data_IF_515793142835
#
_entry.id   IF_515793142835
#
_cell.length_a   1.000
_cell.length_b   1.000
_cell.length_c   1.000
_cell.angle_alpha   90.00
_cell.angle_beta   90.00
_cell.angle_gamma   90.00
#
_symmetry.space_group_name_H-M   'P 1'
#
loop_
_entity.id
_entity.type
_entity.pdbx_description
1 polymer ?
#
# COMPACT_ATOMS: atom_id res chain seq x y z
N UNK A 1 -7.07 6.00 -22.73
CA UNK A 1 -5.51 6.39 -22.37
C UNK A 1 -4.94 7.47 -21.76
N UNK A 2 -4.28 7.49 -21.12
CA UNK A 2 -3.69 8.61 -20.32
C UNK A 2 -3.04 9.53 -21.15
N UNK A 3 -3.46 11.12 -21.17
CA UNK A 3 -2.65 12.11 -21.28
C UNK A 3 -1.40 12.16 -21.65
N UNK A 4 -0.52 11.50 -20.79
CA UNK A 4 1.00 10.98 -20.82
C UNK A 4 1.24 10.46 -22.15
N UNK A 5 0.68 9.41 -22.25
CA UNK A 5 1.08 7.98 -22.93
C UNK A 5 0.46 8.46 -24.14
N UNK A 6 -0.43 9.21 -24.72
CA UNK A 6 -1.02 9.99 -25.41
C UNK A 6 0.30 11.34 -25.80
N UNK A 7 0.66 11.86 -25.18
CA UNK A 7 1.85 12.24 -25.68
C UNK A 7 3.29 11.70 -26.37
N UNK A 8 3.69 10.90 -25.19
CA UNK A 8 4.33 9.70 -25.66
C UNK A 8 4.43 9.05 -27.53
N UNK A 9 3.30 8.88 -27.27
CA UNK A 9 3.04 8.04 -28.36
C UNK A 9 2.90 9.12 -30.02
N UNK A 10 2.65 10.35 -29.91
CA UNK A 10 2.96 11.70 -30.44
C UNK A 10 3.93 11.85 -30.82
N UNK A 11 4.77 11.69 -29.82
CA UNK A 11 6.57 12.17 -29.49
C UNK A 11 7.03 10.54 -30.70
N UNK A 12 6.74 9.55 -30.38
CA UNK A 12 7.07 8.45 -31.47
C UNK A 12 6.92 8.87 -32.74
N UNK A 13 5.83 9.57 -33.15
CA UNK A 13 5.74 9.41 -34.98
C UNK A 13 5.57 7.95 -35.34
N UNK A 14 5.79 7.97 -36.35
CA UNK A 14 5.93 6.60 -37.32
C UNK A 14 5.94 5.32 -36.41
N UNK A 15 7.24 5.37 -35.33
CA UNK A 15 7.44 4.68 -34.44
C UNK A 15 6.68 3.97 -33.34
N UNK A 16 5.48 4.68 -33.03
CA UNK A 16 4.22 4.12 -32.29
C UNK A 16 3.47 2.54 -32.94
N UNK A 17 3.80 2.59 -34.11
CA UNK A 17 3.31 1.20 -35.09
C UNK A 17 4.37 -0.17 -34.69
N UNK A 18 5.22 -0.01 -33.78
CA UNK A 18 6.23 -1.06 -33.53
C UNK A 18 5.23 -1.30 -31.59
N UNK A 19 4.70 -0.39 -31.16
CA UNK A 19 4.17 -0.80 -30.10
C UNK A 19 2.47 -1.99 -29.77
N UNK A 20 2.54 -2.53 -29.17
CA UNK A 20 1.42 -3.23 -28.88
C UNK A 20 0.26 -2.54 -28.22
N UNK A 21 -0.52 -2.69 -28.32
CA UNK A 21 -1.90 -1.36 -27.79
C UNK A 21 -1.54 -2.08 -26.10
N UNK A 22 -0.94 -2.45 -25.58
CA UNK A 22 -0.37 -2.43 -24.21
C UNK A 22 0.55 -1.85 -24.15
N UNK A 23 1.66 -1.42 -24.64
CA UNK A 23 2.91 -0.34 -24.79
C UNK A 23 2.50 0.78 -25.16
N UNK A 24 1.37 1.22 -26.30
CA UNK A 24 0.77 2.43 -26.26
C UNK A 24 -0.17 2.85 -25.31
N UNK A 25 -0.48 2.02 -24.35
CA UNK A 25 -0.81 2.66 -23.15
C UNK A 25 0.08 3.26 -21.75
N UNK A 26 1.05 2.62 -21.87
CA UNK A 26 2.51 2.70 -20.72
C UNK A 26 3.03 3.96 -21.27
N UNK A 27 3.13 4.52 -19.57
CA UNK A 27 3.45 5.77 -19.43
C UNK A 27 4.72 5.97 -17.88
N UNK A 28 5.39 6.89 -17.73
CA UNK A 28 6.03 6.80 -16.78
C UNK A 28 5.31 8.15 -16.48
N UNK A 29 4.50 7.99 -14.82
CA UNK A 29 3.77 9.34 -14.20
C UNK A 29 4.57 10.52 -13.20
N UNK A 30 5.53 11.30 -14.02
CA UNK A 30 6.12 12.09 -13.80
C UNK A 30 5.88 12.92 -12.73
N UNK A 31 4.35 13.27 -12.96
CA UNK A 31 3.74 13.96 -11.92
C UNK A 31 2.93 13.42 -10.50
N UNK A 32 3.45 11.73 -10.95
CA UNK A 32 2.55 11.10 -9.40
C UNK A 32 3.81 11.33 -8.57
N UNK A 33 4.02 10.77 -7.25
CA UNK A 33 4.61 10.74 -6.18
C UNK A 33 6.08 10.64 -6.65
N UNK A 34 6.41 9.77 -7.51
CA UNK A 34 7.71 9.59 -7.73
C UNK A 34 8.43 11.05 -7.73
N UNK A 35 7.57 11.90 -9.30
CA UNK A 35 8.08 13.23 -9.34
C UNK A 35 8.07 14.20 -8.48
N UNK A 36 7.04 14.15 -7.92
CA UNK A 36 6.47 15.48 -6.54
C UNK A 36 7.85 15.15 -5.57
N UNK A 37 8.40 13.77 -5.47
CA UNK A 37 9.14 13.26 -4.34
C UNK A 37 10.19 13.93 -4.91
N UNK A 38 10.91 14.04 -6.24
CA UNK A 38 11.91 14.41 -6.83
C UNK A 38 12.20 15.97 -7.04
N UNK A 39 10.91 16.88 -6.91
CA UNK A 39 11.00 18.31 -6.61
C UNK A 39 11.06 18.56 -5.04
N UNK A 40 10.55 17.82 -4.37
CA UNK A 40 11.20 17.92 -3.03
C UNK A 40 12.12 17.41 -2.81
N UNK A 41 13.53 16.89 -3.52
CA UNK A 41 14.62 16.49 -2.87
C UNK A 41 15.72 17.47 -2.25
N UNK A 42 15.74 18.43 -2.98
CA UNK A 42 16.37 19.90 -2.15
C UNK A 42 15.51 20.42 -0.63
N UNK A 43 14.48 20.00 -0.45
CA UNK A 43 13.59 20.97 1.09
C UNK A 43 14.55 19.82 2.20
N UNK A 44 14.95 20.97 2.94
CA UNK A 44 14.94 20.68 4.46
C UNK A 44 14.09 19.79 5.54
N UNK A 45 12.87 19.88 5.01
CA UNK A 45 12.56 18.49 4.99
C UNK A 45 11.69 17.43 4.42
N UNK A 46 11.62 16.55 4.52
CA UNK A 46 11.15 15.90 3.23
C UNK A 46 9.98 14.25 3.95
N UNK A 47 8.92 14.99 3.65
CA UNK A 47 7.61 14.00 3.87
C UNK A 47 7.06 13.30 2.93
N UNK A 48 7.64 12.76 1.66
CA UNK A 48 6.94 12.43 0.81
C UNK A 48 7.11 11.43 0.16
N UNK A 49 8.71 10.52 0.73
CA UNK A 49 8.82 9.07 0.19
C UNK A 49 8.21 7.77 0.99
N UNK A 50 7.62 6.61 0.63
CA UNK A 50 7.16 5.77 1.42
C UNK A 50 8.28 4.56 2.14
N UNK A 51 9.37 5.56 2.74
CA UNK A 51 10.34 4.88 3.44
C UNK A 51 9.91 5.10 4.95
N UNK A 52 10.85 4.54 5.76
CA UNK A 52 11.01 5.13 7.80
C UNK A 52 12.53 5.56 7.85
N UNK A 53 13.14 6.39 8.56
CA UNK A 53 14.34 6.73 8.93
C UNK A 53 14.46 6.95 10.73
N UNK A 54 15.63 6.61 11.22
CA UNK A 54 15.99 6.97 12.12
C UNK A 54 15.39 8.39 12.14
N UNK A 55 15.76 8.50 13.72
CA UNK A 55 16.16 10.23 14.31
C UNK A 55 17.32 11.24 13.80
N UNK A 56 18.34 10.45 13.22
CA UNK A 56 19.76 11.46 12.35
C UNK A 56 19.25 11.21 11.55
N UNK A 57 18.23 10.34 10.92
CA UNK A 57 17.92 10.82 9.39
C UNK A 57 19.01 9.40 8.50
N UNK A 58 19.49 8.73 9.58
CA UNK A 58 19.83 7.37 8.29
C UNK A 58 18.43 6.57 8.14
N UNK A 59 18.55 5.62 7.17
CA UNK A 59 17.42 4.58 6.82
C UNK A 59 17.15 3.58 8.39
N UNK A 60 15.80 3.44 8.47
CA UNK A 60 15.55 2.71 9.59
C UNK A 60 15.62 1.42 9.41
N UNK A 61 16.20 0.86 9.20
CA UNK A 61 17.04 -0.72 8.93
C UNK A 61 16.98 -1.10 10.44
N UNK A 62 16.91 -2.85 10.01
CA UNK A 62 17.35 -3.91 10.95
C UNK A 62 18.70 -4.66 11.03
N UNK A 63 19.32 -4.24 11.95
CA UNK A 63 20.96 -5.28 12.07
C UNK A 63 20.98 -6.61 11.80
N UNK A 64 19.85 -6.93 11.83
CA UNK A 64 19.89 -8.68 11.82
C UNK A 64 19.37 -9.02 9.81
N UNK A 65 19.14 -7.87 9.09
CA UNK A 65 19.16 -7.39 7.83
C UNK A 65 20.51 -7.20 7.65
N UNK A 66 21.18 -5.57 7.87
CA UNK A 66 22.21 -5.27 7.15
C UNK A 66 23.52 -6.18 7.55
N UNK A 67 23.65 -6.66 8.40
CA UNK A 67 25.14 -7.19 9.19
C UNK A 67 24.85 -8.56 8.60
N UNK A 68 24.11 -9.08 8.30
CA UNK A 68 23.52 -10.81 7.36
C UNK A 68 23.94 -10.90 5.71
N UNK A 69 25.21 -9.56 5.35
CA UNK A 69 25.23 -9.42 3.88
C UNK A 69 26.44 -10.95 3.51
N UNK A 70 26.94 -11.28 4.38
CA UNK A 70 27.89 -13.14 4.17
C UNK A 70 26.86 -13.99 3.87
N UNK A 71 26.62 -14.54 2.81
CA UNK A 71 25.97 -15.54 2.52
C UNK A 71 26.47 -16.56 1.60
N UNK A 72 25.86 -17.97 2.38
CA UNK A 72 26.10 -18.61 1.18
C UNK A 72 26.31 -18.86 -0.11
N UNK A 73 27.05 -19.19 -0.47
CA UNK A 73 27.33 -19.97 -1.86
C UNK A 73 25.91 -20.27 -3.09
N UNK A 74 25.05 -20.91 -1.99
CA UNK A 74 23.73 -21.65 -2.42
C UNK A 74 23.09 -20.16 -2.45
N UNK A 75 23.30 -18.78 -1.87
CA UNK A 75 22.17 -17.33 -2.49
C UNK A 75 22.36 -17.33 -3.73
N UNK A 76 23.35 -17.55 -4.66
CA UNK A 76 23.51 -16.99 -5.67
C UNK A 76 23.00 -17.98 -6.92
N UNK A 77 22.27 -19.18 -6.77
CA UNK A 77 21.50 -19.86 -7.52
C UNK A 77 20.11 -19.54 -7.62
N UNK A 78 19.67 -20.07 -8.30
CA UNK A 78 18.00 -19.78 -8.59
C UNK A 78 17.30 -20.48 -7.31
N UNK A 79 16.40 -19.11 -7.16
CA UNK A 79 15.48 -19.65 -6.24
C UNK A 79 14.01 -20.72 -6.75
N UNK A 80 13.79 -20.56 -7.86
CA UNK A 80 12.63 -21.09 -8.20
C UNK A 80 11.73 -20.14 -8.30
N UNK A 81 10.77 -20.70 -9.13
CA UNK A 81 9.39 -19.82 -9.38
C UNK A 81 8.90 -19.58 -8.45
N UNK A 82 8.51 -20.30 -7.39
CA UNK A 82 7.90 -20.56 -6.26
C UNK A 82 8.38 -19.52 -4.93
N UNK A 83 9.70 -19.33 -4.93
CA UNK A 83 10.75 -19.14 -4.24
C UNK A 83 10.88 -20.15 -3.45
N UNK A 84 11.84 -20.09 -2.35
CA UNK A 84 13.39 -21.20 -1.99
C UNK A 84 11.65 -21.33 -0.38
N UNK A 85 11.71 -22.65 -0.39
CA UNK A 85 11.06 -23.72 0.19
C UNK A 85 11.25 -23.11 1.78
N UNK A 86 12.06 -22.85 2.45
CA UNK A 86 12.49 -22.64 3.72
C UNK A 86 12.12 -21.05 4.15
N UNK A 87 12.16 -19.89 2.75
CA UNK A 87 11.08 -19.19 2.92
C UNK A 87 9.43 -18.89 3.17
N UNK A 88 9.39 -19.63 2.04
CA UNK A 88 7.68 -20.22 2.33
C UNK A 88 7.27 -20.82 3.50
N UNK A 89 7.93 -21.28 3.96
CA UNK A 89 7.68 -22.01 5.33
C UNK A 89 7.56 -20.99 6.42
N UNK A 90 9.05 -20.33 6.54
CA UNK A 90 8.52 -19.15 7.41
C UNK A 90 7.89 -18.47 7.28
N UNK A 91 7.30 -17.77 6.39
CA UNK A 91 6.26 -16.37 6.09
C UNK A 91 5.05 -17.80 6.78
N UNK A 92 4.78 -18.88 5.70
CA UNK A 92 3.42 -19.20 6.19
C UNK A 92 3.01 -19.08 7.94
N UNK A 93 4.53 -19.94 8.60
CA UNK A 93 4.09 -19.75 9.92
C UNK A 93 3.97 -18.14 10.53
N UNK A 94 4.72 -17.13 10.32
CA UNK A 94 4.45 -15.82 10.37
C UNK A 94 3.55 -15.24 9.95
N UNK A 95 2.77 -15.73 9.11
CA UNK A 95 1.16 -15.80 8.74
C UNK A 95 0.35 -15.86 9.76
N UNK A 96 0.27 -17.48 10.08
CA UNK A 96 -0.80 -17.52 11.47
C UNK A 96 -0.11 -17.26 12.89
N UNK A 97 1.32 -16.75 13.55
CA UNK A 97 1.43 -16.07 14.31
C UNK A 97 0.67 -14.53 14.30
N UNK A 98 0.71 -13.78 12.93
CA UNK A 98 0.30 -12.79 12.96
C UNK A 98 -1.05 -12.45 13.07
N UNK A 99 -1.59 -13.06 12.36
CA UNK A 99 -3.13 -13.80 12.33
C UNK A 99 -3.95 -15.06 12.87
N UNK A 100 -4.04 -15.05 14.30
CA UNK A 100 -4.48 -15.91 15.31
C UNK A 100 -5.70 -17.23 14.31
N UNK A 101 -6.49 -15.96 13.62
CA UNK A 101 -7.94 -16.18 13.09
C UNK A 101 -7.56 -17.13 11.89
N UNK A 102 -6.74 -17.54 11.55
CA UNK A 102 -6.15 -18.16 10.27
C UNK A 102 -6.19 -19.47 10.81
N UNK A 103 -6.13 -19.71 12.22
CA UNK A 103 -5.88 -21.52 13.11
C UNK A 103 -7.13 -22.14 12.12
N UNK A 104 -6.49 -23.32 12.29
CA UNK A 104 -7.93 -24.06 11.45
C UNK A 104 -8.36 -23.50 9.49
N UNK A 105 -8.16 -22.92 9.63
CA UNK A 105 -8.47 -22.30 8.13
C UNK A 105 -7.76 -23.15 7.00
N UNK A 106 -8.26 -23.53 5.77
CA UNK A 106 -7.29 -23.88 4.51
C UNK A 106 -6.78 -22.48 3.71
N UNK A 107 -5.37 -22.50 3.34
CA UNK A 107 -5.16 -21.47 2.78
C UNK A 107 -3.90 -22.29 2.06
N UNK A 108 -3.04 -21.34 0.51
CA UNK A 108 -1.98 -22.09 -0.23
C UNK A 108 -0.78 -21.69 0.81
N UNK A 109 0.84 -22.18 0.43
CA UNK A 109 1.60 -21.90 0.80
C UNK A 109 2.15 -20.53 -0.37
N UNK A 110 2.36 -19.46 0.33
CA UNK A 110 2.86 -18.46 -0.39
C UNK A 110 3.81 -18.19 -1.56
N UNK A 111 3.40 -17.89 -2.63
CA UNK A 111 4.37 -17.36 -3.80
C UNK A 111 4.79 -16.40 -3.92
N UNK A 112 6.54 -16.37 -3.34
CA UNK A 112 7.32 -15.72 -3.29
C UNK A 112 7.51 -14.35 -4.39
N UNK A 113 7.18 -13.52 -4.63
CA UNK A 113 7.14 -11.98 -5.71
C UNK A 113 8.51 -10.90 -5.71
N UNK A 114 8.73 -10.28 -6.63
CA UNK A 114 9.73 -9.24 -6.16
C UNK A 114 8.82 -7.71 -5.56
N UNK A 115 8.69 -8.12 -4.63
CA UNK A 115 7.58 -7.36 -3.85
C UNK A 115 6.27 -7.20 -4.09
N UNK A 116 5.48 -6.34 -3.28
CA UNK A 116 4.00 -6.17 -3.60
C UNK A 116 3.63 -5.64 -4.80
N UNK A 117 4.38 -4.86 -5.41
CA UNK A 117 3.78 -4.13 -6.47
C UNK A 117 3.83 -5.52 -7.59
N UNK A 118 5.09 -6.48 -7.56
CA UNK A 118 5.02 -7.59 -8.70
C UNK A 118 3.57 -8.72 -8.17
N UNK A 119 3.65 -8.65 -6.83
CA UNK A 119 2.43 -9.30 -6.35
C UNK A 119 0.82 -8.96 -6.84
N UNK A 120 1.02 -7.75 -6.97
CA UNK A 120 -0.41 -7.20 -7.75
C UNK A 120 -0.43 -7.54 -8.83
N UNK A 121 0.70 -7.50 -10.01
CA UNK A 121 1.01 -7.47 -11.25
C UNK A 121 0.00 -9.03 -11.91
N UNK A 122 0.74 -9.70 -10.76
CA UNK A 122 0.11 -10.95 -11.06
C UNK A 122 -0.93 -11.36 -10.56
N UNK A 123 -1.65 -10.95 -9.69
CA UNK A 123 -2.94 -10.86 -9.47
C UNK A 123 -4.01 -10.18 -10.54
N UNK A 124 -3.08 -8.99 -11.41
CA UNK A 124 -4.12 -8.48 -12.00
C UNK A 124 -3.99 -9.36 -13.77
N UNK A 125 -3.32 -10.20 -13.93
CA UNK A 125 -2.81 -10.98 -14.74
C UNK A 125 -3.66 -12.32 -14.86
N UNK A 126 -3.79 -12.61 -13.66
CA UNK A 126 -4.71 -13.87 -13.32
C UNK A 126 -6.37 -13.96 -13.30
N UNK A 127 -6.51 -12.40 -12.33
CA UNK A 127 -8.04 -12.56 -12.11
C UNK A 127 -8.84 -11.68 -13.08
N UNK A 128 -7.83 -10.24 -13.57
CA UNK A 128 -8.97 -9.17 -14.22
C UNK A 128 -8.68 -9.50 -15.87
N UNK A 129 -9.87 -9.63 -16.08
CA UNK A 129 -10.40 -9.30 -17.50
C UNK A 129 -9.99 -7.84 -18.34
N UNK A 130 -10.23 -7.86 -19.66
CA UNK A 130 -10.15 -6.38 -20.08
C UNK A 130 -11.42 -5.81 -19.64
N UNK A 131 -11.52 -4.70 -19.34
CA UNK A 131 -13.16 -4.16 -18.78
C UNK A 131 -13.56 -4.62 -17.71
N UNK A 132 -13.16 -5.18 -16.83
CA UNK A 132 -13.12 -5.74 -15.18
C UNK A 132 -13.57 -4.25 -14.38
N UNK A 133 -14.58 -4.67 -13.64
CA UNK A 133 -14.21 -3.53 -12.32
C UNK A 133 -13.25 -4.05 -11.25
N UNK A 134 -12.42 -2.79 -10.93
CA UNK A 134 -11.57 -3.09 -9.91
C UNK A 134 -12.43 -2.07 -8.77
N UNK A 135 -13.17 -2.40 -7.90
CA UNK A 135 -13.36 -1.85 -6.81
C UNK A 135 -12.19 -1.16 -5.78
N UNK A 136 -12.12 -0.02 -5.30
CA UNK A 136 -10.85 0.24 -4.17
C UNK A 136 -11.80 1.92 -3.98
N UNK A 137 -11.09 1.96 -2.78
CA UNK A 137 -11.80 3.55 -1.86
C UNK A 137 -10.63 4.74 -2.91
N UNK A 138 -11.81 5.74 -2.87
CA UNK A 138 -11.44 7.07 -3.55
C UNK A 138 -9.78 7.63 -3.22
N UNK A 139 -9.31 7.15 -2.29
CA UNK A 139 -8.38 7.67 -1.48
C UNK A 139 -7.30 6.25 -1.84
N UNK A 140 -6.41 5.85 -3.13
CA UNK A 140 -5.83 4.93 -3.13
C UNK A 140 -4.41 5.19 -3.65
N UNK A 141 -3.57 3.86 -3.63
CA UNK A 141 -1.86 4.28 -4.44
C UNK A 141 -2.44 4.06 -5.54
N UNK A 142 -1.88 5.05 -6.23
CA UNK A 142 -1.79 5.97 -7.64
C UNK A 142 -1.30 4.84 -8.62
N UNK A 143 -0.78 3.90 -8.08
CA UNK A 143 0.11 2.85 -9.57
C UNK A 143 -0.96 1.69 -9.61
N UNK A 144 -2.09 1.96 -9.12
CA UNK A 144 -3.01 0.70 -9.20
C UNK A 144 -3.62 0.74 -10.34
N UNK A 145 -3.78 1.91 -10.80
CA UNK A 145 -4.04 2.45 -12.30
C UNK A 145 -2.91 1.81 -13.38
N UNK A 146 -1.59 2.08 -13.17
CA UNK A 146 -0.76 1.16 -14.37
C UNK A 146 -0.91 -0.14 -14.37
N UNK A 147 -1.30 -0.83 -13.04
CA UNK A 147 -1.13 -2.36 -12.97
C UNK A 147 -2.30 -2.70 -13.62
N UNK A 148 -3.77 -1.99 -13.49
CA UNK A 148 -5.05 -2.63 -13.77
C UNK A 148 -5.33 -2.04 -14.96
N UNK A 149 -5.55 -1.01 -15.31
CA UNK A 149 -5.86 0.03 -16.12
C UNK A 149 -5.18 -0.44 -17.58
N UNK A 150 -3.87 0.36 -17.16
CA UNK A 150 -3.13 0.62 -18.28
C UNK A 150 -2.56 -0.65 -18.86
N UNK A 151 -1.94 -1.55 -17.94
CA UNK A 151 -1.52 -2.77 -18.40
C UNK A 151 -2.65 -3.62 -18.23
N UNK A 152 -3.28 -3.98 -17.99
CA UNK A 152 -4.26 -5.12 -18.04
C UNK A 152 -5.86 -4.52 -18.52
N UNK A 153 -5.96 -3.27 -19.07
CA UNK A 153 -7.03 -3.18 -19.62
C UNK A 153 -8.43 -3.01 -18.71
N UNK A 154 -8.47 -4.25 -17.40
CA UNK A 154 -9.48 -3.03 -16.18
C UNK A 154 -9.86 -1.86 -15.98
N UNK A 155 -11.02 -1.53 -15.44
CA UNK A 155 -11.23 -0.49 -15.11
C UNK A 155 -11.38 -0.21 -13.82
N UNK A 156 -10.45 0.52 -12.75
CA UNK A 156 -11.19 1.39 -11.82
C UNK A 156 -11.83 1.59 -11.80
N UNK A 157 -12.77 1.09 -10.43
CA UNK A 157 -14.47 1.94 -9.90
C UNK A 157 -14.01 1.97 -8.38
N UNK A 158 -14.26 3.50 -7.96
CA UNK A 158 -13.62 3.68 -6.58
C UNK A 158 -15.16 4.41 -6.12
N UNK A 159 -15.45 3.83 -4.74
CA UNK A 159 -16.13 4.44 -4.13
C UNK A 159 -15.56 5.29 -2.98
N UNK A 160 -16.35 6.65 -1.68
CA UNK A 160 -16.30 7.33 -0.67
C UNK A 160 -15.06 5.75 -0.04
N UNK A 161 -13.93 6.78 0.58
CA UNK A 161 -13.00 6.23 1.20
C UNK A 161 -14.12 6.56 2.87
N UNK A 162 -14.64 7.35 3.44
CA UNK A 162 -14.92 7.76 4.62
C UNK A 162 -16.09 8.51 4.48
N UNK A 163 -16.92 8.36 5.68
CA UNK A 163 -18.43 9.02 5.92
C UNK A 163 -18.46 9.08 7.41
N UNK A 164 -18.76 10.56 7.67
CA UNK A 164 -18.30 10.75 9.27
C UNK A 164 -17.21 10.71 10.17
N UNK A 165 -16.14 10.66 9.48
CA UNK A 165 -14.58 9.72 9.80
C UNK A 165 -14.41 8.45 9.86
N UNK A 166 -15.74 7.46 9.29
CA UNK A 166 -15.57 6.16 9.65
C UNK A 166 -15.35 5.83 7.96
N UNK A 167 -14.67 4.43 7.85
CA UNK A 167 -14.52 3.73 6.32
C UNK A 167 -16.18 3.88 5.99
N UNK A 168 -16.44 4.15 4.97
CA UNK A 168 -18.04 3.71 3.86
C UNK A 168 -18.22 2.77 3.62
N UNK A 169 -18.48 1.80 4.65
CA UNK A 169 -18.77 0.33 3.93
C UNK A 169 -19.93 0.16 3.26
N UNK A 170 -20.67 0.99 3.50
CA UNK A 170 -22.48 1.09 2.28
C UNK A 170 -21.99 1.78 0.84
N UNK A 171 -21.02 2.52 0.66
CA UNK A 171 -20.17 3.18 -0.53
C UNK A 171 -19.52 2.28 -1.47
N UNK A 172 -18.78 0.98 -0.25
CA UNK A 172 -17.66 -0.40 -0.85
C UNK A 172 -19.32 -1.34 -1.49
N UNK A 173 -19.93 -1.75 -0.72
CA UNK A 173 -21.28 -2.26 -0.95
C UNK A 173 -22.14 -1.86 -2.17
N UNK A 174 -22.05 -0.76 -2.59
CA UNK A 174 -22.65 -0.45 -3.68
C UNK A 174 -22.06 -0.50 -4.87
N UNK A 175 -21.22 -0.06 -5.15
CA UNK A 175 -19.87 -0.45 -5.79
C UNK A 175 -19.78 -2.00 -6.41
N UNK A 176 -19.60 -3.04 -5.41
CA UNK A 176 -19.84 -4.20 -5.05
C UNK A 176 -21.26 -4.53 -6.30
N UNK A 177 -21.88 -3.98 -5.85
CA UNK A 177 -23.32 -4.66 -6.88
C UNK A 177 -23.39 -4.39 -7.81
N UNK A 178 -23.18 -3.17 -8.14
CA UNK A 178 -22.99 -2.59 -9.74
C UNK A 178 -22.78 -3.50 -10.58
N UNK A 179 -23.24 -3.42 -12.10
CA UNK A 179 -23.21 -4.57 -13.16
C UNK A 179 -22.03 -5.20 -13.21
N UNK A 180 -21.87 -6.29 -13.17
CA UNK A 180 -20.76 -7.57 -14.24
C UNK A 180 -20.79 -8.78 -12.69
N UNK A 181 -20.88 -9.83 -12.79
CA UNK A 181 -20.66 -11.22 -12.55
C UNK A 181 -19.56 -11.18 -11.73
N UNK A 182 -18.20 -11.04 -11.90
CA UNK A 182 -17.20 -10.77 -11.19
C UNK A 182 -17.07 -9.43 -11.06
N UNK A 183 -15.88 -8.91 -9.75
CA UNK A 183 -15.47 -8.30 -8.83
C UNK A 183 -14.10 -8.23 -8.63
N UNK A 184 -13.54 -7.77 -8.38
CA UNK A 184 -12.01 -7.48 -7.98
C UNK A 184 -12.30 -6.15 -6.61
N UNK A 185 -11.64 -6.38 -5.26
CA UNK A 185 -11.63 -5.61 -4.63
C UNK A 185 -10.47 -5.62 -3.96
N UNK A 186 -10.39 -4.15 -4.03
CA UNK A 186 -8.86 -3.95 -3.18
C UNK A 186 -8.93 -3.37 -1.98
N UNK A 187 -8.34 -4.38 -0.93
CA UNK A 187 -8.96 -3.37 0.68
C UNK A 187 -6.72 -2.97 1.12
N UNK A 188 -6.74 -2.38 1.30
CA UNK A 188 -4.67 -1.66 1.45
C UNK A 188 -5.04 -1.34 2.83
N UNK A 189 -4.89 -2.17 3.99
CA UNK A 189 -4.78 -1.24 5.16
C UNK A 189 -3.45 -2.24 5.96
N UNK A 190 -2.69 -1.08 6.80
CA UNK A 190 -2.83 0.49 6.66
C UNK A 190 -2.78 0.75 5.24
N UNK A 191 -4.07 1.72 4.79
CA UNK A 191 -3.98 2.86 3.60
C UNK A 191 -2.90 4.00 3.74
N UNK A 192 -2.20 3.80 2.07
CA UNK A 192 -1.69 4.43 1.68
C UNK A 192 -2.60 5.23 0.44
N UNK A 193 -3.14 6.59 0.78
CA UNK A 193 -2.31 7.43 1.36
C UNK A 193 -2.66 7.86 2.71
N UNK A 194 -3.71 7.43 3.53
CA UNK A 194 -4.42 8.32 4.42
C UNK A 194 -3.94 7.77 5.91
N UNK A 195 -3.09 6.63 6.22
CA UNK A 195 -2.53 5.61 7.32
C UNK A 195 -3.74 5.05 8.27
N UNK A 196 -4.80 5.27 7.36
CA UNK A 196 -6.13 4.55 8.38
C UNK A 196 -6.51 2.66 8.03
N UNK A 197 -6.37 2.43 9.11
CA UNK A 197 -6.29 0.92 9.62
C UNK A 197 -8.17 0.52 9.56
N UNK A 198 -8.65 -0.11 9.30
CA UNK A 198 -9.87 -0.60 9.42
C UNK A 198 -10.19 -0.82 11.10
N UNK A 199 -11.37 -0.35 12.04
CA UNK A 199 -11.15 -0.78 13.31
C UNK A 199 -12.26 -2.07 13.11
N UNK A 200 -12.49 -2.62 14.51
CA UNK A 200 -12.66 -3.71 15.11
C UNK A 200 -14.75 -3.36 14.23
N UNK A 201 -14.97 -2.51 14.63
CA UNK A 201 -16.62 -2.45 13.67
C UNK A 201 -16.46 -2.44 12.34
N UNK A 202 -15.80 -1.59 11.89
CA UNK A 202 -15.52 -1.44 10.27
C UNK A 202 -15.07 -3.02 9.76
N UNK A 203 -14.21 -3.61 10.52
CA UNK A 203 -13.91 -4.66 9.76
C UNK A 203 -15.40 -5.73 9.89
N UNK A 204 -15.84 -5.73 10.48
CA UNK A 204 -17.07 -6.50 10.91
C UNK A 204 -18.13 -5.95 9.81
N UNK A 205 -18.24 -4.84 9.38
CA UNK A 205 -19.03 -4.55 8.79
C UNK A 205 -18.74 -4.88 7.30
N UNK A 206 -17.31 -4.84 7.07
CA UNK A 206 -16.26 -5.19 5.67
C UNK A 206 -17.19 -6.38 5.54
N UNK A 207 -16.46 -7.64 6.56
CA UNK A 207 -16.89 -8.85 5.93
C UNK A 207 -18.28 -9.02 5.84
N UNK A 208 -19.47 -8.59 6.50
CA UNK A 208 -20.69 -8.44 6.31
C UNK A 208 -21.21 -8.14 5.20
N UNK A 209 -20.83 -7.26 4.71
CA UNK A 209 -21.15 -6.64 3.16
C UNK A 209 -20.34 -7.45 2.35
N UNK A 210 -19.56 -8.06 2.19
CA UNK A 210 -18.52 -8.85 1.00
C UNK A 210 -19.65 -10.30 0.97
N UNK A 211 -19.51 -10.71 2.27
CA UNK A 211 -20.63 -11.66 2.65
C UNK A 211 -21.68 -11.81 1.74
N UNK A 212 -22.78 -10.42 2.22
CA UNK A 212 -23.95 -10.46 1.85
C UNK A 212 -24.49 -10.17 -0.02
N UNK A 213 -22.76 -9.47 -0.12
CA UNK A 213 -22.46 -9.20 -2.22
C UNK A 213 -22.69 -10.73 -2.89
N UNK A 214 -21.56 -11.56 -2.04
CA UNK A 214 -21.48 -13.12 -2.41
C UNK A 214 -22.25 -14.07 -2.26
N UNK A 215 -23.49 -13.60 -1.06
CA UNK A 215 -24.61 -14.41 -1.56
C UNK A 215 -25.65 -14.14 -2.54
N UNK A 216 -25.41 -12.75 -3.11
CA UNK A 216 -26.26 -12.60 -4.19
C UNK A 216 -25.93 -13.27 -5.56
N UNK A 217 -24.94 -13.84 -5.84
CA UNK A 217 -24.14 -15.10 -6.84
C UNK A 217 -23.01 -13.74 -7.28
N UNK A 218 -22.92 -13.01 -6.91
CA UNK A 218 -21.50 -12.29 -7.50
C UNK A 218 -20.06 -12.92 -7.34
N UNK A 219 -18.96 -13.06 -7.63
CA UNK A 219 -17.82 -13.47 -7.45
C UNK A 219 -16.75 -12.27 -7.04
N UNK A 220 -16.21 -12.47 -6.14
CA UNK A 220 -15.42 -11.72 -5.48
C UNK A 220 -14.13 -12.16 -5.32
N UNK A 221 -13.28 -11.50 -5.90
CA UNK A 221 -12.10 -11.59 -5.75
C UNK A 221 -11.61 -10.48 -4.80
N UNK A 222 -11.54 -10.61 -3.85
CA UNK A 222 -11.32 -9.97 -2.17
C UNK A 222 -9.20 -9.54 -2.11
N UNK A 223 -8.27 -8.54 -2.34
CA UNK A 223 -7.20 -8.64 -2.70
C UNK A 223 -6.44 -8.19 -1.33
N UNK A 224 -6.46 -7.87 -0.19
CA UNK A 224 -5.55 -7.92 1.06
C UNK A 224 -4.24 -7.42 0.22
N UNK A 225 -4.23 -6.00 0.23
CA UNK A 225 -2.70 -5.35 0.16
C UNK A 225 -2.18 -4.71 1.13
N UNK A 226 -1.36 -5.70 2.40
CA UNK A 226 -1.08 -5.33 3.21
C UNK A 226 0.59 -5.17 3.37
N UNK A 227 0.88 -3.95 2.66
CA UNK A 227 1.93 -3.67 2.73
C UNK A 227 2.69 -2.81 3.55
N UNK A 228 1.46 -2.47 4.49
CA UNK A 228 2.06 -1.95 5.58
C UNK A 228 1.71 -2.93 6.89
N UNK A 229 1.18 -3.94 6.83
CA UNK A 229 0.98 -4.61 7.73
C UNK A 229 1.35 -4.88 9.26
N UNK A 230 1.15 -4.74 10.55
CA UNK A 230 1.74 -4.38 12.06
C UNK A 230 1.99 -3.37 12.15
N UNK A 231 1.50 -2.82 11.56
CA UNK A 231 1.88 -0.81 11.83
C UNK A 231 0.88 0.07 12.48
N UNK A 232 -0.05 -0.67 13.43
CA UNK A 232 -1.31 0.33 14.10
C UNK A 232 -0.86 0.22 15.14
N UNK A 233 -1.14 1.55 15.62
CA UNK A 233 -1.00 2.60 16.83
C UNK A 233 -2.04 2.96 17.69
N UNK A 234 -3.12 2.45 17.46
CA UNK A 234 -4.09 3.02 18.19
C UNK A 234 -4.73 1.00 18.58
N UNK A 235 -5.82 1.73 19.71
CA UNK A 235 -6.35 0.28 20.16
C UNK A 235 -7.88 0.10 19.41
N UNK A 236 -8.64 -0.81 19.21
CA UNK A 236 -9.54 -0.59 19.32
C UNK A 236 -9.59 -1.25 17.56
N UNK A 237 -8.64 -1.22 16.58
CA UNK A 237 -8.33 -1.75 15.34
C UNK A 237 -7.90 -3.05 15.14
N UNK A 238 -8.87 -3.19 14.08
CA UNK A 238 -8.39 -4.79 13.57
C UNK A 238 -6.93 -5.09 13.15
N UNK A 239 -6.14 -5.57 14.19
CA UNK A 239 -4.56 -6.04 14.03
C UNK A 239 -4.44 -6.54 12.79
N UNK A 240 -5.34 -7.99 12.59
CA UNK A 240 -5.19 -8.77 11.66
C UNK A 240 -5.20 -8.09 10.33
N UNK A 241 -4.91 -9.26 9.65
CA UNK A 241 -5.33 -8.92 8.27
C UNK A 241 -6.81 -9.72 7.63
N UNK A 242 -7.37 -8.98 7.17
CA UNK A 242 -8.55 -9.26 6.68
C UNK A 242 -9.01 -10.56 6.02
N UNK A 243 -7.55 -11.08 5.22
CA UNK A 243 -7.19 -12.51 4.77
C UNK A 243 -8.02 -13.67 5.96
N UNK A 244 -7.48 -13.11 7.06
CA UNK A 244 -7.94 -14.06 8.09
C UNK A 244 -9.37 -13.93 8.30
N UNK A 245 -9.94 -13.40 7.99
CA UNK A 245 -11.63 -13.37 7.73
C UNK A 245 -12.78 -13.97 6.41
N UNK A 246 -11.78 -13.41 5.41
CA UNK A 246 -12.16 -13.64 4.06
C UNK A 246 -11.87 -15.39 3.67
N UNK A 247 -11.04 -16.20 4.30
CA UNK A 247 -10.27 -17.18 4.07
C UNK A 247 -10.91 -18.03 4.18
N UNK A 248 -12.40 -18.35 4.66
CA UNK A 248 -13.64 -19.69 4.67
C UNK A 248 -14.89 -18.70 4.21
N UNK A 249 -15.20 -17.29 4.28
CA UNK A 249 -15.91 -16.87 4.18
C UNK A 249 -17.58 -17.21 3.59
N UNK A 250 -17.23 -17.36 2.62
CA UNK A 250 -18.20 -17.46 1.45
C UNK A 250 -17.90 -18.23 -0.69
N UNK A 251 -18.33 -19.54 -0.64
CA UNK A 251 -17.75 -19.73 -1.96
C UNK A 251 -17.65 -19.16 -3.03
N UNK A 252 -18.46 -17.67 -3.19
CA UNK A 252 -18.04 -16.92 -4.28
C UNK A 252 -17.04 -15.86 -3.80
N UNK A 253 -15.74 -16.13 -2.79
CA UNK A 253 -15.01 -15.24 -2.47
C UNK A 253 -14.22 -15.75 -2.38
N UNK A 254 -13.20 -15.77 -3.62
CA UNK A 254 -11.64 -15.58 -3.02
C UNK A 254 -10.67 -14.82 -2.63
N UNK A 255 -10.30 -15.18 -1.36
CA UNK A 255 -9.46 -14.24 -0.86
C UNK A 255 -7.64 -14.34 -1.34
N UNK A 256 -7.11 -13.12 -1.29
CA UNK A 256 -5.91 -13.24 -1.93
C UNK A 256 -5.33 -12.08 -0.82
N UNK A 257 -4.13 -12.63 -0.35
CA UNK A 257 -3.02 -11.64 0.37
C UNK A 257 -1.63 -11.65 -0.38
N UNK A 258 -1.65 -10.21 0.05
CA UNK A 258 0.01 -9.58 -0.32
C UNK A 258 0.25 -9.04 1.00
N UNK A 259 1.57 -9.64 0.70
CA UNK A 259 2.12 -9.36 1.92
C UNK A 259 4.07 -9.34 1.98
N UNK A 260 4.61 -8.95 2.57
CA UNK A 260 5.86 -8.56 2.48
C UNK A 260 7.22 -7.87 3.19
N UNK A 261 8.35 -8.26 3.11
CA UNK A 261 9.05 -7.78 4.15
C UNK A 261 9.18 -5.89 4.02
N UNK A 262 9.19 -6.07 3.08
CA UNK A 262 9.39 -4.56 2.75
C UNK A 262 9.10 -3.21 3.38
N UNK A 263 8.12 -3.13 3.86
CA UNK A 263 7.77 -2.26 4.85
C UNK A 263 7.34 -2.99 6.82
N UNK A 264 7.03 -3.88 6.65
CA UNK A 264 6.74 -4.69 7.95
C UNK A 264 8.23 -4.75 8.45
N UNK A 265 9.21 -5.28 7.58
CA UNK A 265 10.92 -5.22 8.08
C UNK A 265 11.40 -4.20 7.62
N UNK A 266 10.93 -3.20 7.00
CA UNK A 266 11.80 -2.13 7.08
C UNK A 266 13.11 -1.94 5.97
N UNK A 267 13.01 -3.21 4.92
CA UNK A 267 13.79 -3.38 4.11
C UNK A 267 13.44 -3.17 2.61
N UNK A 268 12.85 -2.10 2.24
CA UNK A 268 12.45 -1.64 0.77
C UNK A 268 13.44 -1.70 -0.54
N UNK A 269 14.19 -1.84 -0.37
CA UNK A 269 15.16 -2.40 -1.65
C UNK A 269 15.38 -3.81 -1.80
N UNK A 270 15.42 -4.64 -0.91
CA UNK A 270 15.31 -6.07 -0.89
C UNK A 270 14.54 -7.01 -2.05
N UNK A 271 13.36 -6.00 -2.08
CA UNK A 271 11.99 -6.73 -2.92
C UNK A 271 11.43 -7.89 -2.90
N UNK A 272 11.23 -8.02 -1.37
CA UNK A 272 10.56 -9.67 -1.32
C UNK A 272 9.28 -9.51 -0.74
N UNK A 273 7.91 -9.99 -1.97
CA UNK A 273 6.94 -10.08 -1.22
C UNK A 273 6.59 -11.34 -1.81
N UNK A 274 5.19 -11.55 -1.03
CA UNK A 274 4.60 -12.92 -1.47
C UNK A 274 2.55 -12.92 -1.41
N UNK A 275 2.63 -13.95 -2.44
CA UNK A 275 0.97 -13.80 -2.68
C UNK A 275 0.63 -14.90 -2.27
N UNK A 276 -0.78 -15.19 -1.41
CA UNK A 276 -1.19 -16.54 -0.93
C UNK A 276 -2.55 -16.16 -1.28
N UNK A 277 -3.56 -17.45 -1.10
CA UNK A 277 -4.98 -17.64 -1.38
C UNK A 277 -5.79 -18.72 -0.64
N UNK A 278 -7.00 -18.12 -0.57
CA UNK A 278 -7.49 -18.89 0.11
C UNK A 278 -8.59 -18.87 -0.23
N UNK A 279 -10.01 -19.77 0.24
CA UNK A 279 -11.78 -19.39 -0.16
C UNK A 279 -12.31 -20.72 0.47
N UNK A 280 -13.17 -20.87 0.79
CA UNK A 280 -14.76 -21.44 1.47
C UNK A 280 -14.55 -22.57 0.40
N UNK A 281 -14.62 -24.01 0.60
CA UNK A 281 -15.06 -25.33 0.15
C UNK A 281 -13.63 -25.52 -0.57
N UNK A 282 -12.31 -24.89 -0.96
CA UNK A 282 -11.06 -24.84 -1.55
C UNK A 282 -10.68 -25.84 -1.08
N UNK A 283 -10.31 -27.21 -2.09
CA UNK A 283 -9.26 -28.35 -1.52
C UNK A 283 -7.85 -28.08 -1.54
N UNK A 284 -6.99 -29.29 -1.11
CA UNK A 284 -5.65 -28.89 -1.26
C UNK A 284 -5.41 -28.65 -2.71
N UNK A 285 -5.51 -29.56 -3.79
CA UNK A 285 -5.18 -29.62 -5.03
C UNK A 285 -5.79 -28.55 -5.54
N UNK A 286 -7.01 -27.72 -5.44
CA UNK A 286 -7.27 -26.46 -6.29
C UNK A 286 -6.45 -24.92 -4.97
N UNK A 287 -6.40 -25.02 -3.94
CA UNK A 287 -5.27 -24.44 -3.50
C UNK A 287 -3.80 -24.33 -4.04
N UNK A 288 -3.08 -25.61 -4.42
CA UNK A 288 -2.21 -25.46 -4.58
C UNK A 288 -2.23 -25.64 -6.36
N UNK A 289 -3.43 -25.59 -7.07
CA UNK A 289 -3.50 -24.69 -8.37
C UNK A 289 -3.24 -23.43 -8.24
N UNK A 290 -3.79 -22.55 -7.22
CA UNK A 290 -3.32 -21.25 -7.69
C UNK A 290 -1.98 -21.03 -7.27
N UNK A 291 -1.43 -21.90 -6.29
CA UNK A 291 0.58 -21.53 -6.27
C UNK A 291 0.93 -21.75 -7.73
N UNK A 292 0.66 -23.03 -8.63
CA UNK A 292 1.08 -23.21 -9.74
C UNK A 292 1.19 -21.80 -10.70
N UNK A 293 -0.41 -21.70 -10.68
CA UNK A 293 -1.03 -20.44 -11.49
C UNK A 293 0.33 -19.47 -11.49
N UNK A 294 0.42 -18.95 -9.88
CA UNK A 294 1.21 -17.57 -9.58
C UNK A 294 2.77 -18.08 -9.61
N UNK A 295 2.89 -18.98 -9.89
CA UNK A 295 4.18 -19.48 -9.93
C UNK A 295 4.74 -19.36 -11.46
N UNK A 296 3.80 -20.26 -12.23
CA UNK A 296 3.41 -19.99 -13.42
C UNK A 296 3.46 -18.31 -13.86
N UNK A 297 3.07 -17.49 -13.78
CA UNK A 297 3.00 -15.62 -14.21
C UNK A 297 4.46 -15.41 -13.57
N UNK A 298 4.78 -15.71 -12.33
CA UNK A 298 6.15 -15.12 -11.96
C UNK A 298 7.38 -15.91 -12.68
N UNK A 299 7.00 -16.78 -13.12
CA UNK A 299 8.22 -17.39 -14.40
C UNK A 299 8.14 -16.80 -15.90
N UNK A 300 7.11 -16.52 -15.82
CA UNK A 300 6.52 -15.76 -17.23
C UNK A 300 7.30 -14.28 -17.50
N UNK A 301 7.38 -14.06 -16.16
CA UNK A 301 7.37 -12.36 -16.46
C UNK A 301 8.55 -11.80 -15.54
N UNK A 302 9.76 -12.95 -14.85
CA UNK A 302 10.60 -12.34 -13.70
C UNK A 302 11.69 -13.77 -13.80
N UNK A 303 10.93 -14.62 -13.79
CA UNK A 303 11.82 -15.87 -14.31
C UNK A 303 11.22 -16.53 -12.42
N UNK A 304 11.86 -15.70 -11.66
CA UNK A 304 12.20 -15.92 -9.88
C UNK A 304 12.48 -14.57 -9.71
N UNK A 305 11.90 -14.41 -8.15
CA UNK A 305 12.49 -13.32 -7.51
C UNK A 305 13.47 -13.71 -7.10
N UNK A 306 14.76 -12.63 -6.67
CA UNK A 306 15.90 -12.57 -5.90
C UNK A 306 15.99 -13.86 -5.11
N UNK A 307 16.93 -14.49 -5.65
CA UNK A 307 17.25 -15.66 -4.75
C UNK A 307 18.20 -14.91 -3.29
N UNK A 308 18.97 -13.68 -3.57
CA UNK A 308 19.82 -13.05 -2.37
C UNK A 308 18.95 -12.38 -1.48
N UNK A 309 17.21 -11.71 -1.72
CA UNK A 309 16.83 -10.92 -0.88
C UNK A 309 16.19 -11.94 -0.26
N UNK A 310 15.79 -13.26 -1.09
CA UNK A 310 15.27 -14.64 -0.31
C UNK A 310 15.88 -15.16 0.86
N UNK A 311 17.49 -15.33 0.60
CA UNK A 311 18.28 -15.65 1.57
C UNK A 311 19.17 -14.88 2.24
N UNK A 312 18.82 -13.36 2.80
CA UNK A 312 18.91 -12.75 3.43
C UNK A 312 17.82 -12.45 4.69
N UNK A 313 16.34 -12.61 3.77
CA UNK A 313 15.21 -12.54 5.00
C UNK A 313 15.13 -13.88 5.74
N UNK A 314 15.61 -14.97 5.37
CA UNK A 314 15.75 -16.57 5.65
C UNK A 314 17.09 -16.11 6.84
N UNK A 315 17.79 -15.56 6.66
CA UNK A 315 19.13 -15.45 7.78
C UNK A 315 18.60 -14.45 8.76
N UNK A 316 17.96 -13.37 8.56
CA UNK A 316 17.17 -12.21 9.29
C UNK A 316 16.00 -13.02 10.35
N UNK A 317 15.27 -13.73 9.71
CA UNK A 317 14.14 -14.49 10.50
C UNK A 317 14.93 -15.37 11.43
N UNK A 318 15.76 -15.94 11.07
CA UNK A 318 16.51 -16.96 12.26
C UNK A 318 17.41 -16.37 12.95
N UNK A 319 17.56 -14.73 13.08
CA UNK A 319 18.36 -14.24 13.96
C UNK A 319 17.34 -14.27 15.18
N UNK A 320 18.25 -14.59 17.03
CA UNK A 320 17.24 -14.24 17.88
C UNK A 320 16.55 -13.01 18.16
N UNK A 321 17.50 -11.86 17.81
CA UNK A 321 16.96 -10.59 17.79
C UNK A 321 16.32 -10.00 16.85
N UNK A 322 15.58 -10.72 15.86
CA UNK A 322 15.00 -10.17 14.78
C UNK A 322 13.56 -9.49 15.44
N UNK A 323 13.23 -10.06 16.42
CA UNK A 323 11.57 -9.65 17.02
C UNK A 323 12.05 -8.50 17.72
N UNK A 324 12.67 -8.56 18.42
CA UNK A 324 13.46 -7.08 19.39
C UNK A 324 13.58 -5.57 18.73
N UNK A 325 14.49 -6.23 17.33
CA UNK A 325 14.73 -5.34 16.49
C UNK A 325 13.36 -4.51 15.94
N UNK A 326 12.68 -5.42 15.49
CA UNK A 326 11.20 -5.08 14.81
C UNK A 326 10.41 -4.23 15.92
N UNK A 327 10.54 -4.68 17.10
CA UNK A 327 9.67 -4.26 18.04
C UNK A 327 10.36 -2.32 18.14
N UNK A 328 11.75 -2.60 18.32
CA UNK A 328 12.19 -1.31 18.27
C UNK A 328 12.15 0.16 17.32
N UNK A 329 11.99 -0.47 15.96
CA UNK A 329 11.59 0.21 15.22
C UNK A 329 10.22 0.85 14.92
N UNK A 330 9.42 -0.63 15.42
CA UNK A 330 7.93 0.10 15.33
C UNK A 330 7.57 0.87 16.69
N UNK A 331 8.43 0.93 17.49
CA UNK A 331 8.81 2.27 18.72
C UNK A 331 8.46 3.04 18.36
N UNK A 332 9.79 3.52 17.09
CA UNK A 332 10.08 5.15 16.83
C UNK A 332 8.51 5.50 15.67
N UNK A 333 8.36 4.70 14.78
CA UNK A 333 7.05 5.09 14.30
C UNK A 333 5.75 5.31 14.75
N UNK A 334 5.51 4.56 16.24
CA UNK A 334 4.59 4.63 16.82
C UNK A 334 4.54 6.26 17.89
N UNK A 335 5.92 6.65 18.46
CA UNK A 335 6.21 7.65 18.89
C UNK A 335 6.34 8.95 18.28
N UNK A 336 6.20 8.72 16.96
CA UNK A 336 6.02 9.59 15.81
C UNK A 336 4.73 10.23 15.91
N UNK A 337 3.87 8.68 15.83
CA UNK A 337 2.43 9.05 15.73
C UNK A 337 1.56 9.94 17.06
N UNK A 338 2.05 9.81 17.79
CA UNK A 338 1.77 10.18 19.27
C UNK A 338 2.15 11.44 19.45
N UNK A 339 3.59 12.00 18.73
CA UNK A 339 3.42 13.31 18.25
C UNK A 339 3.06 14.08 18.17
N UNK A 340 2.74 13.80 16.54
CA UNK A 340 1.70 14.09 15.46
C UNK A 340 0.46 14.27 16.74
N UNK A 341 -0.38 13.39 17.35
CA UNK A 341 -1.66 13.11 17.76
C UNK A 341 -1.77 14.49 18.82
N UNK A 342 -0.58 14.17 19.65
CA UNK A 342 -0.18 15.46 20.58
C UNK A 342 -0.47 16.84 20.19
N UNK A 343 0.59 17.21 19.03
CA UNK A 343 0.17 18.34 17.94
C UNK A 343 -1.23 18.74 17.47
N UNK A 344 -1.90 18.03 17.35
CA UNK A 344 -2.78 18.16 16.68
C UNK A 344 -4.16 18.48 17.47
N UNK A 345 -3.94 17.77 18.57
CA UNK A 345 -4.55 18.16 20.12
C UNK A 345 -4.48 19.49 20.92
N UNK A 346 -3.28 20.04 21.08
CA UNK A 346 -2.58 21.53 21.10
C UNK A 346 -2.88 22.73 20.47
N UNK A 347 -2.90 22.34 19.23
CA UNK A 347 -2.88 23.46 18.32
C UNK A 347 -4.57 23.11 17.93
N UNK A 348 -5.44 23.85 18.27
CA UNK A 348 -6.63 23.25 17.59
C UNK A 348 -7.06 24.95 16.93
N UNK A 349 -6.38 25.43 16.48
CA UNK A 349 -5.90 26.63 15.72
C UNK A 349 -6.11 26.09 13.91
N UNK A 350 -5.14 24.88 13.85
CA UNK A 350 -5.18 24.30 12.78
C UNK A 350 -6.67 24.23 11.75
N UNK A 351 -7.18 24.02 12.81
CA UNK A 351 -8.86 23.80 12.49
C UNK A 351 -9.33 24.72 11.09
N UNK A 352 -8.92 25.73 11.47
CA UNK A 352 -8.98 26.75 10.39
C UNK A 352 -8.30 26.82 9.04
N UNK A 353 -7.37 26.35 8.93
CA UNK A 353 -6.22 26.19 7.88
C UNK A 353 -6.65 24.82 7.10
N UNK A 354 -6.65 23.54 7.75
CA UNK A 354 -6.60 22.37 7.34
C UNK A 354 -7.41 21.31 7.96
N UNK A 355 -8.01 20.20 7.67
CA UNK A 355 -8.68 18.62 8.35
C UNK A 355 -7.83 18.15 8.32
N UNK A 356 -7.57 16.76 8.89
CA UNK A 356 -6.62 15.74 9.68
C UNK A 356 -8.18 14.96 9.02
N UNK A 357 -7.58 13.82 7.63
CA UNK A 357 -8.14 13.10 7.50
C UNK A 357 -8.27 11.67 8.19
N UNK A 358 -9.42 10.48 8.70
CA UNK A 358 -9.04 9.81 9.63
C UNK A 358 -7.54 8.69 9.32
N UNK A 359 -7.00 8.67 10.50
CA UNK A 359 -5.90 8.31 10.44
C UNK A 359 -4.80 7.51 12.00
N UNK A 360 -4.41 5.94 12.18
CA UNK A 360 -4.44 5.53 12.59
C UNK A 360 -3.38 4.47 12.97
N UNK A 361 -2.86 4.28 11.59
CA UNK A 361 -1.52 3.49 11.23
C UNK A 361 -0.60 3.83 10.18
N UNK A 362 0.26 2.82 9.58
CA UNK A 362 0.97 2.98 8.91
C UNK A 362 2.36 4.22 9.14
N UNK A 363 2.68 4.63 7.79
CA UNK A 363 3.72 5.74 7.32
C UNK A 363 3.21 7.04 7.11
N UNK A 364 1.78 7.28 7.24
CA UNK A 364 1.42 8.23 6.39
C UNK A 364 -0.30 9.32 7.05
N UNK A 365 -0.12 10.24 6.88
CA UNK A 365 -1.54 10.99 7.01
C UNK A 365 -1.88 11.70 6.21
N UNK A 366 -2.95 11.93 5.81
CA UNK A 366 -3.28 13.00 5.01
C UNK A 366 -4.02 14.30 6.05
N UNK A 367 -3.74 15.60 5.18
CA UNK A 367 -4.69 16.96 5.79
C UNK A 367 -5.55 17.40 4.49
N UNK A 368 -6.42 17.89 4.68
CA UNK A 368 -7.36 18.69 3.65
C UNK A 368 -7.18 20.26 4.17
N UNK A 369 -6.28 20.89 2.98
CA UNK A 369 -6.24 22.09 2.65
C UNK A 369 -7.97 22.86 2.81
N UNK A 370 -7.95 23.83 3.28
CA UNK A 370 -8.87 24.71 3.32
C UNK A 370 -9.11 26.12 2.70
N UNK A 371 -9.85 26.21 1.58
CA UNK A 371 -10.30 27.21 1.07
C UNK A 371 -9.00 27.37 0.49
N UNK A 372 -7.96 27.00 0.23
CA UNK A 372 -7.51 26.80 -1.10
C UNK A 372 -6.83 25.48 -2.43
N UNK A 373 -6.17 25.76 -3.05
CA UNK A 373 -6.09 24.13 -3.64
C UNK A 373 -4.46 23.63 -3.09
N UNK A 374 -4.57 22.54 -3.45
CA UNK A 374 -3.83 21.71 -2.33
C UNK A 374 -2.17 21.85 -3.30
N UNK A 375 -2.45 21.42 -4.37
CA UNK A 375 -0.87 21.64 -4.94
C UNK A 375 -0.49 23.09 -4.96
N UNK A 376 -1.07 24.15 -5.24
CA UNK A 376 -0.51 25.75 -4.54
C UNK A 376 0.28 25.36 -2.82
N UNK A 377 -0.91 25.17 -2.15
CA UNK A 377 0.24 24.80 -0.75
C UNK A 377 1.16 23.75 -0.95
N UNK A 378 1.01 22.89 -1.43
CA UNK A 378 2.59 22.11 -1.86
C UNK A 378 3.82 22.97 -2.44
N UNK A 379 3.51 23.57 -3.63
CA UNK A 379 4.18 24.50 -4.12
C UNK A 379 4.76 25.22 -2.91
N UNK A 380 3.86 26.04 -2.72
CA UNK A 380 4.72 27.19 -1.29
C UNK A 380 5.38 26.70 -0.62
N UNK A 381 5.02 25.44 0.21
CA UNK A 381 5.95 25.01 0.82
C UNK A 381 6.54 24.58 0.60
N UNK A 382 6.96 24.06 -0.32
CA UNK A 382 8.39 23.86 -1.03
C UNK A 382 9.36 24.96 -1.26
N UNK A 383 8.68 26.01 -2.22
CA UNK A 383 9.55 27.36 -2.18
C UNK A 383 9.77 28.31 -1.20
N UNK A 384 8.62 28.48 0.07
CA UNK A 384 8.94 29.38 1.27
C UNK A 384 9.39 28.47 2.63
N UNK A 385 8.93 27.27 2.69
CA UNK A 385 8.97 26.60 4.36
C UNK A 385 9.94 25.57 3.94
N UNK A 386 10.76 25.05 2.94
CA UNK A 386 11.66 24.30 2.70
C UNK A 386 10.77 22.67 2.49
N UNK A 387 9.73 22.80 2.86
CA UNK A 387 8.77 21.73 3.08
C UNK A 387 8.28 20.48 2.25
N UNK A 388 8.61 19.49 1.69
CA UNK A 388 8.36 18.81 0.56
C UNK A 388 7.25 17.73 1.05
N UNK A 389 6.48 17.86 0.32
CA UNK A 389 4.96 17.03 0.81
C UNK A 389 4.07 16.33 -0.48
N UNK A 390 3.64 15.14 -0.28
CA UNK A 390 2.93 14.77 -1.76
C UNK A 390 1.00 15.17 -1.73
N UNK A 391 0.61 15.77 -3.39
CA UNK A 391 -0.44 16.02 -3.33
C UNK A 391 -1.38 14.90 -4.05
N UNK A 392 -1.97 14.18 -3.52
CA UNK A 392 -2.94 13.20 -3.81
C UNK A 392 -4.84 13.46 -3.78
N UNK A 393 -5.41 12.88 -4.57
CA UNK A 393 -6.81 13.28 -4.82
C UNK A 393 -6.93 14.90 -4.10
N UNK A 394 -6.60 15.86 -4.24
CA UNK A 394 -6.62 17.08 -3.51
C UNK A 394 -6.59 16.80 -1.93
N UNK A 395 -5.77 16.48 -1.28
CA UNK A 395 -4.97 16.40 -0.35
C UNK A 395 -3.43 16.68 -0.20
N UNK A 396 -3.23 17.12 0.88
CA UNK A 396 -1.56 16.81 1.34
C UNK A 396 -1.11 15.96 2.01
N UNK A 397 -0.66 14.92 1.40
CA UNK A 397 -0.01 13.23 2.40
C UNK A 397 1.44 14.01 3.05
N UNK A 398 1.45 13.21 4.10
CA UNK A 398 2.71 13.68 4.86
C UNK A 398 2.99 11.90 5.62
N UNK A 399 4.40 11.72 5.06
CA UNK A 399 5.36 10.82 5.10
C UNK A 399 5.75 11.16 6.38
N UNK A 400 5.27 10.91 7.83
CA UNK A 400 5.65 11.01 9.03
C UNK A 400 6.77 10.16 9.45
N UNK A 401 6.49 8.65 8.62
CA UNK A 401 8.11 7.91 9.43
C UNK A 401 9.14 8.21 8.34
N UNK A 402 9.09 9.17 8.14
CA UNK A 402 10.87 9.50 7.02
C UNK A 402 10.81 10.96 8.13
N UNK A 403 9.95 11.73 9.02
CA UNK A 403 10.35 12.97 9.85
C UNK A 403 10.77 12.43 11.50
N UNK A 404 11.94 12.83 11.92
CA UNK A 404 12.43 13.17 12.79
C UNK A 404 11.47 13.74 14.13
N UNK A 405 11.30 12.92 15.18
CA UNK A 405 10.00 13.14 15.83
C UNK A 405 10.23 14.68 16.25
N UNK A 406 11.16 15.24 16.75
CA UNK A 406 11.36 16.74 16.97
C UNK A 406 11.35 17.44 15.71
N UNK A 407 11.20 17.72 14.46
CA UNK A 407 10.37 18.36 13.72
C UNK A 407 9.48 18.13 13.00
N UNK A 408 8.22 17.09 13.76
CA UNK A 408 6.91 17.32 13.45
C UNK A 408 6.59 18.82 13.89
N UNK A 409 6.35 19.07 14.87
CA UNK A 409 5.51 20.51 14.84
C UNK A 409 5.95 21.29 13.82
N UNK A 410 7.35 21.53 13.33
CA UNK A 410 7.45 22.46 12.08
C UNK A 410 7.02 22.06 11.15
N UNK A 411 6.65 20.92 10.71
CA UNK A 411 5.61 20.23 9.74
C UNK A 411 4.83 20.92 9.58
N UNK A 412 3.59 20.69 10.50
CA UNK A 412 2.47 21.20 10.58
C UNK A 412 2.09 22.64 10.84
N UNK A 413 3.05 23.65 11.54
CA UNK A 413 3.44 24.72 11.78
C UNK A 413 3.45 25.35 10.18
N UNK A 414 4.09 24.78 9.30
CA UNK A 414 4.62 25.33 8.01
C UNK A 414 3.28 25.34 6.87
N UNK A 415 2.41 24.31 6.78
CA UNK A 415 1.14 23.54 6.17
C UNK A 415 0.44 24.92 6.75
N UNK A 416 -0.02 25.21 8.31
CA UNK A 416 -1.07 26.49 8.78
C UNK A 416 -0.49 27.35 8.20
N UNK A 417 0.86 27.79 8.24
CA UNK A 417 1.44 29.31 7.62
C UNK A 417 0.92 29.28 6.04
N UNK A 418 1.67 27.58 5.52
CA UNK A 418 1.38 28.13 3.73
C UNK A 418 0.01 28.33 3.04
N UNK A 419 -1.08 27.72 3.67
CA UNK A 419 -2.58 27.82 3.93
C UNK A 419 -3.26 29.27 4.32
N UNK A 420 -2.09 30.09 5.33
CA UNK A 420 -2.18 31.12 5.86
C UNK A 420 -1.93 32.22 4.53
N UNK A 421 -1.04 32.04 4.27
CA UNK A 421 -0.19 33.18 2.96
C UNK A 421 -1.16 32.94 1.91
N UNK A 422 -1.72 31.74 1.41
CA UNK A 422 -2.62 31.52 0.02
C UNK A 422 -3.68 32.53 0.67
N UNK A 423 -4.58 31.91 1.37
CA UNK A 423 -5.95 33.00 1.92
C UNK A 423 -5.65 34.56 1.73
N UNK A 424 -4.50 34.84 2.59
CA UNK A 424 -4.30 36.36 2.39
C UNK A 424 -4.38 37.08 1.09
N UNK A 425 -3.34 36.13 0.03
CA UNK A 425 -2.91 36.40 -1.23
C UNK A 425 -4.18 36.57 -2.32
N UNK A 426 -4.84 35.84 -1.70
CA UNK A 426 -6.44 35.38 -2.93
C UNK A 426 -7.24 36.86 -2.45
N UNK A 427 -7.34 37.44 -0.63
CA UNK A 427 -8.27 37.97 -0.47
C UNK A 427 -7.75 39.97 -1.28
N UNK A 428 -6.10 39.45 -1.34
CA UNK A 428 -5.88 41.13 -1.79
C UNK A 428 -5.65 41.50 -3.32
N UNK A 429 -6.10 39.75 -3.86
CA UNK A 429 -6.29 40.34 -5.19
C UNK A 429 -8.03 40.18 -5.84
N UNK A 430 -8.87 39.95 -5.37
CA UNK A 430 -10.57 40.59 -4.98
C UNK A 430 -10.53 41.94 -4.34
#
# INVERSE_FOLDING_TARGET
>A
MNTLAKKLNKTLGSAVEFLSAEGRRMYFPYGGILGQGAEAGKCSINATIGMAFEEDGSPLVMDCFAKNINLDKKAFLYAGSFGQVALRNAWRNFMVRKNPSLEGKAFSNPVVTNALTHGLRVCAELFADKADKVVVPDLFWDNYELIFEDACGAKIETFNTFKKGCFDVAAMKKALLEPGDKKLLILNFPNNPTGYTATLDDAKKIVSAVKAVAAKGKKIVAIMDDAYFGLVYEKGIHEESLFSEFADLHQNVLAVKLDGTTKEDYVWGMRVGFVTFAGKGLSAEQLKAFEDKAAGNVRSSISNASSLGQALAIAAFNDPKYISQKREKYAVLKNRYRVIRGILKTHPEYAESFEPMPFNSGYFMCVKPKGVDAEAVRRHLIEKYSTGTIVLSGLIRLAFSTIPAKLLPDVFANVDSAVRDLKKAHIKNK
#
